data_IF_128454476022
#
_entry.id   IF_128454476022
#
_cell.length_a   1.000
_cell.length_b   1.000
_cell.length_c   1.000
_cell.angle_alpha   90.00
_cell.angle_beta   90.00
_cell.angle_gamma   90.00
#
_symmetry.space_group_name_H-M   'P 1'
#
loop_
_entity.id
_entity.type
_entity.pdbx_description
1 polymer ?
#
# COMPACT_ATOMS: atom_id res chain seq x y z
N UNK A 1 -33.43 1.12 -1.70
CA UNK A 1 -32.46 -0.02 -0.47
C UNK A 1 -32.01 -1.06 -1.13
N UNK A 2 -32.49 -1.85 -2.31
CA UNK A 2 -32.22 -2.50 -2.87
C UNK A 2 -30.99 -2.69 -3.08
N UNK A 3 -30.83 -1.12 -4.24
CA UNK A 3 -29.01 -0.92 -4.83
C UNK A 3 -28.31 -0.96 -3.73
N UNK A 4 -28.32 -0.68 -2.76
CA UNK A 4 -27.65 0.05 -1.64
C UNK A 4 -26.87 -1.76 -0.81
N UNK A 5 -28.43 -2.49 -0.77
CA UNK A 5 -28.47 -3.95 -0.26
C UNK A 5 -26.87 -4.83 -0.98
N UNK A 6 -27.45 -4.31 -2.72
CA UNK A 6 -26.55 -5.15 -3.80
C UNK A 6 -25.47 -4.84 -3.33
N UNK A 7 -24.87 -3.10 -3.31
CA UNK A 7 -23.60 -2.93 -2.79
C UNK A 7 -22.56 -2.85 -2.11
N UNK A 8 -23.35 -3.16 -0.67
CA UNK A 8 -23.07 -4.37 0.42
C UNK A 8 -22.67 -5.62 0.48
N UNK A 9 -23.27 -6.07 -0.53
CA UNK A 9 -22.87 -7.84 -0.71
C UNK A 9 -21.65 -8.33 -1.46
N UNK A 10 -22.06 -7.20 -2.42
CA UNK A 10 -20.60 -6.91 -3.50
C UNK A 10 -19.44 -7.15 -3.31
N UNK A 11 -18.48 -7.96 -2.91
CA UNK A 11 -16.95 -7.56 -2.53
C UNK A 11 -16.67 -7.17 -3.47
N UNK A 12 -16.63 -6.91 -4.60
CA UNK A 12 -16.36 -6.07 -5.45
C UNK A 12 -16.26 -4.68 -5.79
N UNK A 13 -17.49 -4.49 -4.65
CA UNK A 13 -18.12 -3.00 -4.73
C UNK A 13 -17.47 -2.08 -3.77
N UNK A 14 -16.12 -1.20 -4.22
CA UNK A 14 -15.45 -0.76 -3.25
C UNK A 14 -16.08 0.47 -2.25
N UNK A 15 -17.34 1.37 -2.98
CA UNK A 15 -18.09 2.15 -2.82
C UNK A 15 -19.02 2.95 -3.81
N UNK A 16 -20.32 3.57 -3.73
CA UNK A 16 -20.50 4.49 -4.36
C UNK A 16 -21.09 6.03 -4.53
N UNK A 17 -20.80 6.07 -5.67
CA UNK A 17 -21.15 7.42 -5.85
C UNK A 17 -22.23 7.67 -6.24
N UNK A 18 -22.96 8.68 -5.41
CA UNK A 18 -24.35 9.35 -5.75
C UNK A 18 -24.40 10.49 -6.48
N UNK A 19 -25.28 10.94 -7.41
CA UNK A 19 -25.88 11.85 -8.13
C UNK A 19 -27.18 11.78 -8.47
N UNK A 20 -27.47 13.23 -8.17
CA UNK A 20 -28.72 14.24 -7.66
C UNK A 20 -29.03 15.09 -9.06
N UNK A 21 -28.61 14.73 -10.54
CA UNK A 21 -28.99 15.30 -11.51
C UNK A 21 -29.92 16.51 -11.83
N UNK A 22 -31.00 16.08 -10.88
CA UNK A 22 -32.24 17.00 -10.97
C UNK A 22 -33.10 16.67 -9.86
N UNK A 23 -34.62 17.22 -9.41
CA UNK A 23 -35.15 17.06 -7.84
C UNK A 23 -35.08 15.92 -7.94
N UNK A 24 -34.69 15.01 -7.25
CA UNK A 24 -35.22 14.11 -6.13
C UNK A 24 -35.60 13.86 -4.41
N UNK A 25 -36.87 13.80 -4.60
CA UNK A 25 -36.94 14.06 -2.73
C UNK A 25 -36.40 13.14 -2.05
N UNK A 26 -35.01 13.70 -0.80
CA UNK A 26 -34.02 12.48 -0.92
C UNK A 26 -34.98 11.92 0.67
N UNK A 27 -36.03 12.16 0.86
CA UNK A 27 -36.60 11.42 1.82
C UNK A 27 -37.14 9.89 1.73
N UNK A 28 -37.26 9.69 0.25
CA UNK A 28 -36.69 8.28 -0.02
C UNK A 28 -35.55 7.46 -0.20
N UNK A 29 -34.41 8.21 0.01
CA UNK A 29 -33.14 7.46 0.28
C UNK A 29 -32.58 6.90 1.74
N UNK A 30 -33.58 7.78 2.58
CA UNK A 30 -32.98 7.29 4.07
C UNK A 30 -32.90 5.60 4.14
N UNK A 31 -33.92 5.11 4.19
CA UNK A 31 -34.23 3.53 4.22
C UNK A 31 -32.62 2.32 3.42
N UNK A 32 -32.42 3.21 2.29
CA UNK A 32 -31.16 2.56 1.64
C UNK A 32 -30.08 2.85 2.39
N UNK A 33 -29.68 4.34 2.48
CA UNK A 33 -28.52 5.41 3.33
C UNK A 33 -28.93 4.57 4.37
N UNK A 34 -29.61 4.28 5.40
CA UNK A 34 -29.79 3.35 6.73
C UNK A 34 -28.97 2.19 6.78
N UNK A 35 -28.99 1.30 5.84
CA UNK A 35 -28.30 0.49 5.63
C UNK A 35 -27.07 -0.19 4.84
N UNK A 36 -26.76 1.46 4.30
CA UNK A 36 -25.40 1.35 2.96
C UNK A 36 -24.29 1.50 4.61
N UNK A 37 -23.02 0.92 4.00
CA UNK A 37 -21.74 0.67 5.26
C UNK A 37 -20.17 1.23 4.43
N UNK A 38 -20.42 0.87 2.88
CA UNK A 38 -18.87 1.28 2.31
C UNK A 38 -19.14 2.69 2.11
N UNK A 39 -17.98 3.17 1.65
CA UNK A 39 -17.65 4.48 1.10
C UNK A 39 -18.36 4.79 0.61
N UNK A 40 -18.73 6.71 0.55
CA UNK A 40 -20.22 7.56 0.10
C UNK A 40 -19.56 8.34 -0.64
N UNK A 41 -19.02 8.58 -2.30
CA UNK A 41 -19.10 9.94 -2.88
C UNK A 41 -20.43 10.86 -2.98
N UNK A 42 -20.71 11.83 -3.00
CA UNK A 42 -22.02 12.64 -3.33
C UNK A 42 -21.14 13.96 -4.48
N UNK A 43 -21.50 13.12 -6.01
CA UNK A 43 -20.95 13.99 -6.95
C UNK A 43 -22.17 14.88 -7.07
N UNK A 44 -21.95 15.96 -6.73
CA UNK A 44 -23.05 17.51 -7.09
C UNK A 44 -22.91 18.19 -8.01
N UNK A 45 -23.45 17.69 -8.96
CA UNK A 45 -23.06 18.10 -10.62
C UNK A 45 -24.40 18.02 -11.23
N UNK A 46 -24.95 18.86 -12.55
CA UNK A 46 -26.09 19.34 -13.59
C UNK A 46 -25.16 18.44 -14.77
N UNK A 47 -26.75 18.04 -15.64
CA UNK A 47 -26.25 17.54 -16.69
C UNK A 47 -25.76 18.46 -18.20
N UNK A 48 -26.17 19.75 -17.96
CA UNK A 48 -26.03 20.82 -18.85
C UNK A 48 -24.68 22.16 -17.70
N UNK A 49 -23.66 22.04 -18.39
CA UNK A 49 -22.38 23.20 -17.54
C UNK A 49 -22.84 24.08 -17.97
N UNK A 50 -23.67 25.25 -18.91
CA UNK A 50 -23.87 26.47 -19.10
C UNK A 50 -25.46 26.88 -18.72
N UNK A 51 -26.26 27.88 -17.97
CA UNK A 51 -27.33 28.43 -18.55
C UNK A 51 -27.56 28.92 -19.45
N UNK A 52 -28.54 28.73 -20.51
CA UNK A 52 -28.66 29.36 -21.78
C UNK A 52 -29.77 30.80 -21.49
N UNK A 53 -29.44 31.60 -20.50
CA UNK A 53 -29.98 32.75 -20.26
C UNK A 53 -31.17 32.97 -20.99
N UNK A 54 -31.35 33.29 -22.50
CA UNK A 54 -32.16 33.55 -23.44
C UNK A 54 -33.15 32.99 -24.16
N UNK A 55 -32.72 31.50 -23.69
CA UNK A 55 -33.64 30.41 -24.41
C UNK A 55 -34.09 29.63 -23.35
N UNK A 56 -33.66 29.94 -22.06
CA UNK A 56 -34.06 28.86 -21.02
C UNK A 56 -35.38 28.79 -20.54
N UNK A 57 -36.21 27.32 -20.24
CA UNK A 57 -37.43 27.36 -20.13
C UNK A 57 -37.71 25.91 -19.09
N UNK A 58 -38.76 26.14 -18.67
CA UNK A 58 -39.29 25.03 -17.64
C UNK A 58 -39.21 23.66 -18.06
N UNK A 59 -38.59 22.79 -19.02
CA UNK A 59 -37.96 21.47 -19.67
C UNK A 59 -36.35 22.25 -19.20
N UNK A 60 -35.88 22.71 -19.42
CA UNK A 60 -34.59 22.89 -19.27
C UNK A 60 -34.44 22.72 -17.39
N UNK A 61 -35.29 23.36 -16.94
CA UNK A 61 -35.37 24.04 -15.15
C UNK A 61 -35.12 22.68 -14.88
N UNK A 62 -36.10 21.58 -15.04
CA UNK A 62 -36.63 20.36 -14.72
C UNK A 62 -35.41 19.56 -14.35
N UNK A 63 -34.85 19.28 -16.11
CA UNK A 63 -33.63 18.96 -16.06
C UNK A 63 -32.16 18.89 -15.34
N UNK A 64 -32.38 20.12 -14.72
CA UNK A 64 -31.25 20.51 -14.40
C UNK A 64 -31.04 21.35 -13.37
N UNK A 65 -32.06 20.62 -11.99
CA UNK A 65 -32.64 20.96 -10.49
C UNK A 65 -31.70 20.17 -9.48
N UNK A 66 -30.42 20.08 -9.80
CA UNK A 66 -29.49 19.58 -9.17
C UNK A 66 -28.82 20.37 -7.78
N UNK A 67 -28.73 21.49 -8.40
CA UNK A 67 -29.54 22.11 -6.83
C UNK A 67 -30.23 22.20 -5.79
N UNK A 68 -31.12 22.30 -6.46
CA UNK A 68 -32.06 21.42 -5.25
C UNK A 68 -32.41 20.02 -4.66
N UNK A 69 -32.29 18.56 -5.73
CA UNK A 69 -32.04 17.64 -5.54
C UNK A 69 -30.57 17.35 -4.60
N UNK A 70 -29.41 17.61 -5.28
CA UNK A 70 -27.75 17.53 -4.39
C UNK A 70 -28.15 18.14 -2.95
N UNK A 71 -28.73 18.95 -2.88
CA UNK A 71 -28.85 20.16 -1.25
C UNK A 71 -29.49 19.38 -0.70
N UNK A 72 -30.86 18.68 -1.17
CA UNK A 72 -31.71 18.35 -0.12
C UNK A 72 -31.46 16.68 0.50
N UNK A 73 -30.41 15.96 -0.71
CA UNK A 73 -29.68 14.52 -0.86
C UNK A 73 -28.52 15.35 0.79
N UNK A 74 -27.84 15.84 0.56
CA UNK A 74 -27.13 16.84 1.32
C UNK A 74 -27.28 16.86 2.97
N UNK A 75 -28.33 17.50 2.86
CA UNK A 75 -29.00 17.61 3.83
C UNK A 75 -29.77 16.14 4.77
N UNK A 76 -30.24 15.43 4.12
CA UNK A 76 -30.48 14.10 4.02
C UNK A 76 -29.27 13.09 5.23
N UNK A 77 -28.51 13.09 4.39
CA UNK A 77 -26.77 12.22 4.61
C UNK A 77 -26.04 12.96 5.75
N UNK A 78 -26.14 14.53 6.05
CA UNK A 78 -25.78 14.83 6.85
C UNK A 78 -26.43 14.93 8.23
N UNK A 79 -27.82 14.83 8.12
CA UNK A 79 -28.42 14.35 9.55
C UNK A 79 -28.41 13.08 10.03
N UNK A 80 -28.26 11.89 8.80
CA UNK A 80 -28.31 10.81 8.96
C UNK A 80 -26.73 10.73 10.39
N UNK A 81 -26.02 11.75 10.30
CA UNK A 81 -24.49 11.33 10.16
C UNK A 81 -23.99 10.95 9.77
N UNK A 82 -24.27 10.58 8.20
CA UNK A 82 -23.23 9.36 7.39
C UNK A 82 -21.97 10.39 6.80
N UNK A 83 -20.96 9.36 6.86
CA UNK A 83 -19.77 10.18 6.19
C UNK A 83 -19.77 10.19 4.90
N UNK A 84 -19.45 11.23 4.29
CA UNK A 84 -19.37 10.73 2.89
C UNK A 84 -18.15 11.84 2.06
N UNK A 85 -17.67 11.88 0.80
CA UNK A 85 -17.27 12.36 0.03
C UNK A 85 -18.28 13.78 -0.43
N UNK A 86 -17.82 14.90 -0.79
CA UNK A 86 -18.65 16.07 -1.60
C UNK A 86 -17.72 16.66 -2.64
N UNK A 87 -17.73 16.19 -3.92
CA UNK A 87 -17.32 16.61 -4.95
C UNK A 87 -18.14 17.15 -5.85
N UNK A 88 -18.10 18.44 -5.76
CA UNK A 88 -18.76 19.60 -6.85
C UNK A 88 -17.89 20.31 -8.10
N UNK A 89 -19.05 20.49 -9.26
CA UNK A 89 -18.71 20.77 -10.30
C UNK A 89 -18.83 19.56 -11.42
N UNK A 90 -19.14 20.39 -13.09
CA UNK A 90 -19.39 19.56 -13.83
C UNK A 90 -19.09 18.70 -13.99
N UNK A 91 -19.64 17.23 -14.08
CA UNK A 91 -19.07 15.88 -14.52
C UNK A 91 -18.21 15.74 -15.64
N UNK A 92 -18.07 16.64 -16.96
CA UNK A 92 -17.01 16.46 -17.94
C UNK A 92 -16.23 17.04 -17.67
N UNK A 93 -15.83 18.09 -16.24
CA UNK A 93 -14.77 18.57 -16.01
C UNK A 93 -13.21 17.53 -15.20
N UNK A 94 -12.38 17.97 -16.68
CA UNK A 94 -10.70 16.88 -15.73
C UNK A 94 -10.95 16.96 -14.37
N UNK A 95 -10.80 17.90 -13.90
CA UNK A 95 -10.59 18.48 -12.23
C UNK A 95 -11.71 17.75 -11.45
N UNK A 96 -12.66 17.43 -11.85
CA UNK A 96 -13.81 16.87 -11.32
C UNK A 96 -13.58 15.01 -11.34
N UNK A 97 -13.22 14.76 -12.34
CA UNK A 97 -12.78 13.42 -13.09
C UNK A 97 -12.02 13.19 -11.91
N UNK A 98 -10.98 13.78 -12.00
CA UNK A 98 -9.50 13.38 -11.73
C UNK A 98 -9.94 13.08 -9.71
N UNK A 99 -10.37 14.33 -8.89
CA UNK A 99 -10.87 14.19 -7.51
C UNK A 99 -11.80 12.89 -7.79
N UNK A 100 -12.68 12.91 -8.46
CA UNK A 100 -13.39 11.05 -8.38
C UNK A 100 -12.80 9.94 -8.57
N UNK A 101 -11.76 9.97 -9.13
CA UNK A 101 -10.71 8.81 -9.48
C UNK A 101 -9.46 8.65 -8.27
N UNK A 102 -9.39 10.18 -7.30
CA UNK A 102 -8.92 10.19 -6.17
C UNK A 102 -9.32 9.36 -5.44
N UNK A 103 -10.82 9.95 -4.90
CA UNK A 103 -11.79 8.86 -3.73
C UNK A 103 -11.79 7.58 -4.16
N UNK A 104 -12.07 6.97 -5.78
CA UNK A 104 -12.42 5.67 -6.17
C UNK A 104 -11.20 4.74 -5.41
N UNK A 105 -9.60 5.48 -5.70
CA UNK A 105 -8.62 4.72 -4.89
C UNK A 105 -8.60 4.68 -3.55
N UNK A 106 -9.08 6.05 -3.12
CA UNK A 106 -9.29 5.75 -1.35
C UNK A 106 -10.09 4.95 -1.27
N UNK A 107 -11.52 4.77 -1.40
CA UNK A 107 -12.44 3.72 -1.59
C UNK A 107 -12.01 2.81 -1.85
N UNK A 108 -11.59 1.89 -2.75
CA UNK A 108 -10.81 0.56 -2.91
C UNK A 108 -9.23 0.50 -1.73
N UNK A 109 -8.95 1.56 -1.31
CA UNK A 109 -7.77 1.49 -0.23
C UNK A 109 -8.69 1.01 1.18
N UNK A 110 -9.91 1.48 1.25
CA UNK A 110 -10.53 1.42 2.47
C UNK A 110 -11.23 -0.09 2.54
N UNK A 111 -11.22 -0.53 1.54
CA UNK A 111 -12.24 -1.72 1.39
C UNK A 111 -11.25 -2.98 1.62
N UNK A 112 -9.72 -2.92 0.63
CA UNK A 112 -8.63 -3.83 0.84
C UNK A 112 -7.89 -3.46 2.13
N UNK A 113 -7.94 -2.01 2.87
CA UNK A 113 -7.78 -2.25 4.06
C UNK A 113 -8.04 -3.61 5.43
N UNK A 114 -9.22 -3.73 5.19
CA UNK A 114 -9.25 -5.04 5.82
C UNK A 114 -9.13 -5.99 5.69
N UNK A 115 -9.09 -6.96 4.24
CA UNK A 115 -8.13 -7.84 4.64
C UNK A 115 -6.44 -8.07 4.50
N UNK A 116 -5.62 -6.90 4.58
CA UNK A 116 -4.70 -6.40 4.66
C UNK A 116 -4.43 -7.76 6.37
N UNK A 117 -3.65 -8.84 5.70
CA UNK A 117 -2.88 -9.89 6.65
C UNK A 117 -1.20 -10.05 6.77
N UNK A 118 -0.26 -9.62 7.47
CA UNK A 118 0.65 -9.55 7.96
C UNK A 118 1.06 -10.77 8.65
N UNK A 119 2.27 -11.41 8.06
CA UNK A 119 3.02 -12.26 8.44
C UNK A 119 4.47 -11.69 9.48
N UNK A 120 3.70 -11.76 10.69
CA UNK A 120 5.39 -11.53 11.15
C UNK A 120 6.90 -12.45 11.81
N UNK A 121 7.45 -12.54 11.18
CA UNK A 121 8.50 -13.57 11.22
C UNK A 121 9.17 -13.10 12.48
N UNK A 122 9.35 -13.98 13.32
CA UNK A 122 9.92 -13.55 14.77
C UNK A 122 9.14 -12.92 15.48
N UNK A 123 9.48 -12.09 16.52
CA UNK A 123 9.28 -10.60 17.19
C UNK A 123 9.44 -9.61 16.70
N UNK A 124 9.29 -8.59 17.30
CA UNK A 124 9.67 -7.21 17.37
C UNK A 124 10.85 -7.22 17.79
N UNK A 125 11.86 -6.27 17.13
CA UNK A 125 13.37 -6.24 17.90
C UNK A 125 13.28 -5.73 19.23
N UNK A 126 14.37 -5.91 20.10
CA UNK A 126 14.22 -6.11 21.54
C UNK A 126 14.53 -4.65 22.12
N UNK A 127 14.03 -3.87 22.79
CA UNK A 127 14.13 -2.64 23.51
C UNK A 127 14.08 -1.56 22.35
N UNK A 128 13.21 -1.59 21.00
CA UNK A 128 12.68 -0.86 20.58
C UNK A 128 11.00 -0.76 20.22
N UNK A 129 11.04 0.82 21.20
CA UNK A 129 9.45 0.73 21.40
C UNK A 129 8.41 0.93 20.33
N UNK A 130 8.75 1.42 19.09
CA UNK A 130 8.48 2.79 18.24
C UNK A 130 7.80 0.54 16.94
N UNK A 131 8.45 -0.28 16.91
CA UNK A 131 7.72 -1.60 16.49
C UNK A 131 6.87 -2.39 16.97
N UNK A 132 6.71 -1.71 17.93
CA UNK A 132 5.37 -2.33 19.12
C UNK A 132 4.47 -2.09 18.62
N UNK A 133 2.89 -2.48 19.54
CA UNK A 133 1.34 -1.67 18.85
C UNK A 133 0.81 -3.02 18.89
N UNK A 134 -0.48 -2.42 19.58
CA UNK A 134 -1.44 -3.94 19.63
C UNK A 134 -1.98 -4.26 18.08
N UNK A 135 -2.21 -5.26 18.21
CA UNK A 135 -2.48 -6.14 16.88
C UNK A 135 -3.99 -6.17 17.25
N UNK A 136 -4.94 -6.15 18.25
CA UNK A 136 -6.29 -6.71 18.61
C UNK A 136 -6.83 -5.35 17.82
N UNK A 137 -6.38 -3.67 18.42
CA UNK A 137 -6.98 -2.71 18.45
C UNK A 137 -6.58 -2.47 16.64
N UNK A 138 -5.36 -3.01 16.18
CA UNK A 138 -5.13 -2.23 14.89
C UNK A 138 -6.66 -3.60 14.07
N UNK A 139 -6.43 -4.56 14.47
CA UNK A 139 -7.82 -5.59 13.36
C UNK A 139 -9.23 -4.48 14.11
N UNK A 140 -9.40 -4.47 14.91
CA UNK A 140 -10.59 -3.56 15.18
C UNK A 140 -11.11 -2.48 14.22
N UNK A 141 -9.26 -1.65 14.43
CA UNK A 141 -9.63 -0.21 13.61
C UNK A 141 -9.57 0.11 12.13
N UNK A 142 -8.40 -1.12 11.44
CA UNK A 142 -8.11 -1.31 10.04
C UNK A 142 -8.69 -2.25 9.24
N UNK A 143 -8.78 -2.99 9.98
CA UNK A 143 -9.03 -4.79 9.82
C UNK A 143 -8.01 -5.73 9.45
N UNK A 144 -7.08 -5.13 9.87
CA UNK A 144 -5.31 -5.68 9.77
C UNK A 144 -5.33 -6.94 10.63
N UNK A 145 -4.65 -7.85 9.95
CA UNK A 145 -4.97 -9.23 10.41
C UNK A 145 -3.17 -9.89 10.97
N UNK A 146 -2.85 -9.75 11.99
CA UNK A 146 -0.93 -9.47 12.14
C UNK A 146 -0.81 -10.83 12.72
N UNK A 147 -0.31 -11.98 12.62
CA UNK A 147 0.00 -13.31 12.60
C UNK A 147 1.30 -13.55 13.01
N UNK A 148 2.28 -13.91 14.02
CA UNK A 148 3.23 -14.37 14.13
C UNK A 148 3.77 -15.94 13.93
N UNK A 149 5.10 -15.76 13.51
CA UNK A 149 5.68 -17.11 13.41
C UNK A 149 6.57 -17.00 13.04
N UNK A 150 7.23 -18.70 14.26
CA UNK A 150 8.26 -19.15 14.23
C UNK A 150 9.69 -19.22 12.55
N UNK A 151 10.62 -18.38 13.01
CA UNK A 151 11.22 -18.39 11.91
C UNK A 151 11.31 -19.50 11.14
N UNK A 152 11.86 -20.58 11.76
CA UNK A 152 11.79 -21.77 11.28
C UNK A 152 11.01 -22.65 10.59
N UNK A 153 10.11 -22.23 10.87
CA UNK A 153 8.65 -22.84 10.31
C UNK A 153 8.78 -22.33 8.64
N UNK A 154 9.31 -20.97 8.26
CA UNK A 154 9.05 -20.44 6.92
C UNK A 154 10.46 -20.75 6.30
N UNK A 155 11.62 -21.18 7.21
CA UNK A 155 12.40 -21.48 6.68
C UNK A 155 12.72 -22.81 5.76
N UNK A 156 11.58 -23.51 6.47
CA UNK A 156 10.77 -24.98 5.55
C UNK A 156 10.55 -25.08 4.58
N UNK A 157 9.84 -23.67 4.23
CA UNK A 157 9.80 -23.50 2.70
C UNK A 157 10.96 -23.12 1.57
N UNK A 158 11.71 -22.33 2.61
CA UNK A 158 13.02 -22.37 2.04
C UNK A 158 13.98 -23.26 1.62
N UNK A 159 13.86 -24.38 2.51
CA UNK A 159 14.51 -25.51 1.95
C UNK A 159 13.93 -26.43 1.57
N UNK A 160 12.49 -26.57 1.24
CA UNK A 160 11.64 -27.30 0.26
C UNK A 160 11.92 -26.55 -1.46
N UNK A 161 12.64 -25.67 -1.61
CA UNK A 161 12.90 -25.31 -2.61
C UNK A 161 13.73 -26.22 -3.67
N UNK A 162 13.11 -26.56 -4.66
CA UNK A 162 14.33 -27.19 -5.65
C UNK A 162 15.47 -26.36 -6.42
N UNK A 163 16.22 -27.56 -6.63
CA UNK A 163 17.76 -26.57 -7.10
C UNK A 163 17.29 -25.96 -8.59
N UNK A 164 16.24 -26.65 -9.46
CA UNK A 164 16.09 -25.95 -10.21
C UNK A 164 15.20 -25.11 -10.97
N UNK A 165 14.20 -24.78 -9.29
CA UNK A 165 13.48 -23.65 -9.74
C UNK A 165 14.15 -22.35 -9.48
N UNK A 166 15.19 -22.77 -8.25
CA UNK A 166 16.22 -21.79 -7.86
C UNK A 166 17.38 -21.50 -9.23
N UNK A 167 17.86 -22.30 -10.05
CA UNK A 167 18.56 -21.91 -10.93
C UNK A 167 17.85 -21.24 -12.25
N UNK A 168 16.61 -21.28 -11.98
CA UNK A 168 15.58 -20.31 -12.74
C UNK A 168 15.37 -19.46 -12.71
N UNK A 169 15.09 -19.00 -11.54
CA UNK A 169 15.04 -17.63 -11.16
C UNK A 169 16.29 -16.73 -10.87
N UNK A 170 17.68 -17.70 -10.72
CA UNK A 170 19.00 -16.83 -10.86
C UNK A 170 19.11 -16.30 -12.43
N UNK A 171 18.25 -17.40 -13.30
CA UNK A 171 18.87 -17.21 -14.56
C UNK A 171 17.64 -15.43 -14.82
N UNK A 172 16.71 -15.55 -15.00
CA UNK A 172 15.95 -14.56 -14.54
C UNK A 172 16.59 -12.97 -14.15
N UNK A 173 17.17 -13.16 -13.02
CA UNK A 173 17.75 -12.21 -12.25
C UNK A 173 18.95 -11.41 -13.42
N UNK A 174 19.61 -12.28 -13.94
CA UNK A 174 21.40 -12.54 -14.67
C UNK A 174 20.73 -11.91 -16.08
N UNK A 175 19.01 -12.08 -16.35
CA UNK A 175 18.80 -11.64 -17.48
C UNK A 175 18.25 -10.14 -17.26
N UNK A 176 17.43 -9.89 -15.98
CA UNK A 176 17.09 -8.66 -15.68
C UNK A 176 17.85 -7.60 -14.79
N UNK A 177 18.86 -7.89 -14.53
CA UNK A 177 20.00 -7.08 -13.61
C UNK A 177 21.17 -6.70 -13.66
N UNK A 178 21.98 -6.12 -13.82
CA UNK A 178 23.82 -6.18 -13.76
C UNK A 178 23.91 -6.67 -12.76
N UNK A 179 25.19 -7.41 -12.57
CA UNK A 179 25.68 -7.96 -11.67
C UNK A 179 27.12 -7.20 -11.55
N UNK A 180 27.26 -6.44 -10.11
CA UNK A 180 28.43 -5.85 -9.55
C UNK A 180 29.32 -6.62 -8.77
N UNK A 181 30.09 -7.46 -9.51
CA UNK A 181 31.17 -8.25 -8.40
C UNK A 181 31.65 -8.09 -7.47
N UNK A 182 32.24 -6.64 -7.35
CA UNK A 182 33.08 -5.86 -6.81
C UNK A 182 34.34 -6.90 -5.77
N UNK A 183 34.90 -7.31 -6.98
CA UNK A 183 36.20 -8.42 -6.93
C UNK A 183 35.79 -9.48 -6.64
N UNK A 184 34.65 -10.02 -6.35
CA UNK A 184 34.35 -11.31 -5.68
C UNK A 184 34.76 -12.82 -7.04
N UNK A 185 34.76 -14.10 -6.43
CA UNK A 185 34.62 -14.68 -7.88
C UNK A 185 33.36 -14.27 -8.52
N UNK A 186 33.30 -15.05 -10.02
CA UNK A 186 31.60 -15.09 -10.31
C UNK A 186 31.25 -16.33 -9.48
N UNK A 187 31.53 -17.29 -9.68
CA UNK A 187 30.88 -18.56 -8.69
C UNK A 187 30.29 -18.57 -7.53
N UNK A 188 31.40 -17.53 -7.09
CA UNK A 188 31.14 -17.34 -5.56
C UNK A 188 29.88 -16.68 -5.51
N UNK A 189 29.63 -15.43 -6.22
CA UNK A 189 28.47 -14.32 -6.25
C UNK A 189 27.71 -14.96 -6.67
N UNK A 190 27.60 -15.74 -7.80
CA UNK A 190 26.21 -16.69 -7.70
C UNK A 190 25.48 -17.90 -6.94
N UNK A 191 26.55 -18.55 -5.83
CA UNK A 191 26.07 -18.62 -4.66
C UNK A 191 25.17 -17.98 -3.85
N UNK A 192 25.55 -17.12 -3.94
CA UNK A 192 24.83 -15.71 -2.70
C UNK A 192 24.11 -15.20 -3.04
N UNK A 193 23.71 -15.31 -4.77
CA UNK A 193 22.63 -14.46 -5.04
C UNK A 193 21.57 -16.10 -5.29
N UNK A 194 21.91 -17.35 -5.66
CA UNK A 194 21.31 -18.19 -5.37
C UNK A 194 20.32 -18.20 -4.09
N UNK A 195 21.18 -18.19 -2.79
CA UNK A 195 20.85 -18.10 -1.78
C UNK A 195 19.17 -17.28 -1.47
N UNK A 196 19.37 -15.78 -2.23
CA UNK A 196 18.16 -15.18 -1.88
C UNK A 196 16.91 -15.95 -3.11
N UNK A 197 17.74 -16.50 -4.06
CA UNK A 197 16.09 -16.73 -5.00
C UNK A 197 15.98 -17.80 -4.46
N UNK A 198 16.20 -18.98 -3.67
CA UNK A 198 15.97 -19.82 -2.75
C UNK A 198 15.04 -19.53 -1.60
N UNK A 199 15.01 -18.13 -0.90
CA UNK A 199 14.19 -17.20 0.12
C UNK A 199 13.06 -16.45 -0.66
N UNK A 200 13.21 -15.95 -1.89
CA UNK A 200 12.57 -15.81 -2.41
C UNK A 200 11.21 -16.65 -3.12
N UNK A 201 11.34 -17.61 -3.64
CA UNK A 201 10.82 -18.84 -3.53
C UNK A 201 9.80 -19.11 -2.62
N UNK A 202 10.93 -19.38 -1.32
CA UNK A 202 9.86 -20.28 -0.20
C UNK A 202 9.61 -19.07 0.84
N UNK A 203 9.62 -17.78 0.78
CA UNK A 203 8.34 -16.80 0.92
C UNK A 203 7.34 -16.80 0.29
N UNK A 204 7.54 -16.47 -1.06
CA UNK A 204 6.51 -16.06 -2.01
C UNK A 204 4.84 -17.50 -1.65
N UNK A 205 5.93 -18.94 -1.89
CA UNK A 205 5.18 -20.02 -1.65
C UNK A 205 4.35 -20.12 -0.68
N UNK A 206 5.21 -19.17 0.59
CA UNK A 206 4.54 -19.60 2.44
C UNK A 206 3.67 -18.53 2.30
N UNK A 207 3.76 -16.80 1.99
CA UNK A 207 2.73 -16.30 1.71
C UNK A 207 1.10 -16.38 0.93
N UNK A 208 1.44 -16.98 -0.20
CA UNK A 208 0.27 -17.07 -1.31
C UNK A 208 -0.33 -18.31 -0.64
N UNK A 209 -0.05 -19.61 0.44
CA UNK A 209 -0.79 -20.76 0.91
C UNK A 209 -1.06 -20.30 2.09
N UNK A 210 -0.86 -19.40 2.46
CA UNK A 210 -1.35 -18.98 4.20
C UNK A 210 -1.87 -17.43 3.77
N UNK A 211 -2.08 -17.01 2.61
CA UNK A 211 -3.05 -16.03 2.21
C UNK A 211 -2.36 -14.21 3.09
N UNK A 212 -1.03 -14.67 3.11
CA UNK A 212 -0.18 -13.35 3.60
C UNK A 212 -0.12 -12.10 2.53
N UNK A 213 -0.57 -11.12 2.56
CA UNK A 213 0.02 -9.43 1.89
C UNK A 213 0.65 -9.08 1.93
N UNK A 214 1.65 -8.77 3.41
CA UNK A 214 2.90 -8.59 4.01
C UNK A 214 3.40 -9.38 5.00
N UNK A 215 5.18 -8.75 4.68
CA UNK A 215 5.66 -9.90 5.55
C UNK A 215 6.83 -9.09 6.58
N UNK A 216 6.69 -9.10 7.61
CA UNK A 216 8.07 -8.29 8.57
C UNK A 216 9.04 -9.53 8.80
N UNK A 217 10.24 -9.02 8.88
CA UNK A 217 11.78 -9.82 9.43
C UNK A 217 11.66 -9.05 10.32
N UNK A 218 13.07 -9.98 10.99
CA UNK A 218 13.86 -9.47 12.16
C UNK A 218 15.85 -9.59 12.40
N UNK A 219 16.23 -8.58 11.66
CA UNK A 219 18.06 -9.54 11.74
C UNK A 219 18.22 -9.81 12.57
N UNK A 220 17.76 -9.87 13.95
CA UNK A 220 18.60 -10.88 15.50
C UNK A 220 18.16 -12.26 15.39
N UNK A 221 16.86 -12.64 14.86
CA UNK A 221 16.05 -13.84 14.42
C UNK A 221 15.51 -14.28 13.51
N UNK A 222 16.90 -14.77 12.81
CA UNK A 222 16.98 -15.66 11.48
C UNK A 222 16.94 -17.12 10.93
N UNK A 223 16.63 -17.58 12.40
CA UNK A 223 16.61 -19.12 12.48
C UNK A 223 17.47 -19.91 11.62
N UNK A 224 17.43 -20.92 10.52
CA UNK A 224 17.80 -21.59 9.31
C UNK A 224 17.98 -20.57 8.01
N UNK A 225 17.74 -19.02 8.10
CA UNK A 225 18.10 -18.57 7.25
C UNK A 225 19.22 -18.54 6.75
N UNK A 226 20.45 -18.52 5.80
CA UNK A 226 21.78 -18.10 5.23
C UNK A 226 21.71 -16.87 5.11
N UNK A 227 21.12 -15.84 5.09
CA UNK A 227 21.46 -14.59 4.49
C UNK A 227 20.18 -13.92 5.49
N UNK A 228 20.79 -12.34 5.47
CA UNK A 228 18.83 -11.27 5.19
C UNK A 228 18.35 -11.14 4.19
N UNK A 229 16.86 -11.54 4.22
CA UNK A 229 16.08 -11.97 3.04
C UNK A 229 16.05 -10.36 2.08
N UNK A 230 17.39 -9.42 1.86
CA UNK A 230 17.23 -8.71 0.95
C UNK A 230 16.63 -8.82 -0.37
N UNK A 231 17.64 -8.93 -1.35
CA UNK A 231 17.03 -9.29 -2.63
C UNK A 231 15.58 -9.93 -2.65
N UNK A 232 15.53 -11.31 -1.76
CA UNK A 232 13.91 -11.86 -1.83
C UNK A 232 12.67 -10.65 -1.37
N UNK A 233 13.22 -9.88 -0.66
CA UNK A 233 11.89 -8.89 -0.26
C UNK A 233 11.96 -7.92 -1.28
N UNK A 234 12.86 -7.29 -1.57
CA UNK A 234 12.44 -6.39 -2.85
C UNK A 234 12.05 -6.99 -4.22
N UNK A 235 12.19 -7.83 -4.30
CA UNK A 235 11.20 -8.37 -5.18
C UNK A 235 9.99 -8.58 -4.91
N UNK A 236 9.64 -9.42 -3.18
CA UNK A 236 8.48 -9.51 -3.34
C UNK A 236 7.66 -8.13 -3.09
N UNK A 237 8.10 -6.92 -2.54
CA UNK A 237 7.92 -5.42 -2.72
C UNK A 237 7.31 -5.09 -3.82
N UNK A 238 8.22 -5.50 -4.80
CA UNK A 238 8.28 -5.45 -6.56
C UNK A 238 6.65 -6.11 -6.67
N UNK A 239 6.79 -7.32 -6.75
CA UNK A 239 5.43 -7.89 -6.55
C UNK A 239 4.20 -7.07 -5.74
N UNK A 240 3.48 -6.48 -5.09
CA UNK A 240 2.78 -5.30 -4.48
C UNK A 240 2.86 -5.96 -2.59
N UNK A 241 3.25 -7.27 -2.64
CA UNK A 241 3.34 -7.14 -1.19
C UNK A 241 4.44 -5.92 -0.25
N UNK A 242 3.58 -6.10 0.94
CA UNK A 242 4.25 -4.73 2.48
C UNK A 242 5.44 -5.74 2.99
N UNK A 243 6.31 -4.63 2.68
CA UNK A 243 7.43 -5.39 3.90
C UNK A 243 7.63 -3.98 5.59
N UNK A 244 8.12 -4.54 6.17
CA UNK A 244 8.53 -3.51 7.39
C UNK A 244 9.76 -4.68 8.30
N UNK A 245 10.72 -3.53 8.44
CA UNK A 245 11.75 -4.15 9.05
C UNK A 245 11.42 -4.37 10.70
N UNK A 246 12.33 -5.17 11.28
CA UNK A 246 12.34 -4.75 12.70
C UNK A 246 11.69 -5.26 13.64
N UNK A 247 10.04 -6.30 13.01
CA UNK A 247 9.24 -6.71 13.74
C UNK A 247 7.96 -5.55 13.81
N UNK A 248 8.27 -4.47 13.00
CA UNK A 248 7.22 -3.45 12.30
C UNK A 248 6.05 -3.36 11.60
N UNK A 249 5.15 -4.55 12.25
CA UNK A 249 3.70 -4.83 11.01
C UNK A 249 3.06 -3.98 10.97
N UNK A 250 2.75 -2.44 11.28
CA UNK A 250 2.78 -1.57 11.17
C UNK A 250 2.53 -0.86 10.07
N UNK A 251 4.04 -0.76 9.75
CA UNK A 251 4.98 -0.72 8.33
C UNK A 251 4.49 -1.28 7.23
N UNK A 252 4.75 -2.20 7.50
CA UNK A 252 4.63 -3.55 6.56
C UNK A 252 2.91 -3.55 5.67
N UNK A 253 2.03 -2.88 6.80
CA UNK A 253 0.19 -2.99 6.54
C UNK A 253 0.68 -1.39 5.86
N UNK A 254 1.22 -0.71 6.22
CA UNK A 254 1.19 0.87 5.18
C UNK A 254 1.81 0.86 3.99
N UNK A 255 2.79 -0.23 4.01
CA UNK A 255 3.55 -0.43 2.67
C UNK A 255 2.68 -1.18 1.44
N UNK A 256 2.13 -1.71 2.24
CA UNK A 256 0.70 -2.49 1.20
C UNK A 256 -0.37 -1.88 0.84
N UNK A 257 -1.17 -1.17 2.01
CA UNK A 257 -2.33 0.22 1.65
C UNK A 257 -1.73 0.87 1.08
N UNK A 258 -0.41 1.71 0.73
CA UNK A 258 0.21 2.84 -0.26
C UNK A 258 0.15 1.95 -1.81
N UNK A 259 0.90 1.19 -1.45
CA UNK A 259 0.93 0.15 -2.86
C UNK A 259 -0.78 0.02 -3.28
N UNK A 260 -1.68 -0.69 -2.96
CA UNK A 260 -2.87 -0.39 -3.67
C UNK A 260 -3.38 0.46 -4.09
N UNK A 261 -3.33 1.98 -3.20
CA UNK A 261 -4.24 3.23 -3.46
C UNK A 261 -3.02 3.83 -4.72
N UNK A 262 -2.23 3.28 -4.71
CA UNK A 262 -0.97 3.71 -6.42
C UNK A 262 -1.13 3.20 -7.16
N UNK A 263 -2.16 1.97 -7.20
CA UNK A 263 -1.96 1.03 -8.44
C UNK A 263 -2.77 2.36 -9.38
N UNK A 264 -1.96 1.55 -10.77
CA UNK A 264 -2.53 2.19 -11.98
C UNK A 264 -2.46 3.67 -12.11
N UNK A 265 -1.71 4.16 -11.42
CA UNK A 265 -1.83 5.58 -11.37
C UNK A 265 -0.37 5.92 -11.82
N UNK A 266 -0.13 6.46 -13.31
CA UNK A 266 0.77 6.56 -14.14
C UNK A 266 2.32 7.64 -13.21
N UNK A 267 1.22 8.44 -12.49
CA UNK A 267 2.15 9.83 -11.76
C UNK A 267 3.19 8.98 -10.37
N UNK A 268 2.51 8.13 -9.76
CA UNK A 268 2.90 7.20 -9.02
C UNK A 268 3.92 6.57 -9.37
N UNK A 269 5.32 6.74 -8.86
CA UNK A 269 6.41 6.33 -9.16
C UNK A 269 6.94 4.95 -8.31
N UNK A 270 6.31 4.88 -7.40
CA UNK A 270 6.13 3.81 -6.41
C UNK A 270 6.37 3.98 -4.98
N UNK A 271 6.10 2.89 -4.08
CA UNK A 271 6.56 3.18 -2.46
C UNK A 271 7.27 2.10 -2.35
N UNK A 272 8.14 2.54 -1.16
CA UNK A 272 8.77 1.48 -0.47
C UNK A 272 8.59 1.71 1.29
N UNK A 273 9.12 0.54 1.92
CA UNK A 273 9.62 1.16 3.28
C UNK A 273 11.14 1.57 2.83
N UNK A 274 11.06 3.08 4.10
CA UNK A 274 12.44 3.73 4.76
C UNK A 274 12.46 3.87 6.08
N UNK A 275 13.42 4.70 6.50
CA UNK A 275 13.80 4.51 7.33
C UNK A 275 14.51 6.23 7.38
N UNK A 276 14.04 7.09 8.42
CA UNK A 276 15.04 7.86 8.46
C UNK A 276 16.25 7.81 9.02
N UNK A 277 17.48 7.55 8.42
CA UNK A 277 18.56 7.57 8.60
C UNK A 277 19.44 8.00 9.54
N UNK A 278 20.06 9.23 8.84
CA UNK A 278 20.40 10.09 9.04
C UNK A 278 20.44 11.82 8.71
N UNK A 279 20.67 12.60 9.49
CA UNK A 279 20.59 14.33 8.71
C UNK A 279 21.59 14.82 7.78
N UNK A 280 21.52 15.72 7.08
CA UNK A 280 22.38 16.79 6.73
C UNK A 280 21.68 18.21 7.26
N UNK A 281 23.08 18.59 8.09
CA UNK A 281 22.06 19.83 8.46
C UNK A 281 22.97 20.60 8.55
N UNK A 282 23.87 20.97 7.05
CA UNK A 282 23.98 22.18 6.59
C UNK A 282 23.13 23.29 6.08
N UNK A 283 23.26 24.27 6.94
CA UNK A 283 22.13 25.56 6.62
C UNK A 283 22.29 25.73 5.46
N UNK A 284 20.95 25.70 4.68
CA UNK A 284 20.60 25.95 3.55
C UNK A 284 20.61 24.50 2.71
N UNK A 285 20.86 23.31 2.81
CA UNK A 285 21.04 22.15 2.58
C UNK A 285 20.67 21.08 3.61
N UNK A 286 19.63 21.55 4.74
CA UNK A 286 19.09 20.48 5.34
C UNK A 286 18.31 19.27 4.62
N UNK A 287 18.51 18.00 5.16
CA UNK A 287 17.46 16.84 4.41
C UNK A 287 17.62 15.78 5.82
N UNK A 288 17.02 14.71 4.82
CA UNK A 288 17.25 13.28 5.57
C UNK A 288 17.48 12.70 4.53
N UNK A 289 18.85 11.66 5.09
CA UNK A 289 18.63 10.15 4.56
C UNK A 289 17.71 9.25 4.49
N UNK A 290 16.98 9.09 4.18
CA UNK A 290 16.02 7.88 3.55
C UNK A 290 16.67 6.60 3.28
N UNK A 291 16.49 5.86 3.97
CA UNK A 291 17.23 4.63 3.59
C UNK A 291 17.16 3.09 4.47
N UNK A 292 17.47 2.16 3.93
CA UNK A 292 17.43 0.64 4.81
C UNK A 292 18.83 -0.34 4.10
N UNK A 293 19.07 -0.85 4.63
CA UNK A 293 20.04 -2.00 4.61
C UNK A 293 20.19 -2.29 3.74
N UNK A 294 19.36 -3.09 2.85
CA UNK A 294 18.69 -4.17 2.11
C UNK A 294 17.57 -3.48 1.43
N UNK A 295 16.35 -3.45 2.18
CA UNK A 295 14.82 -3.90 1.50
C UNK A 295 14.25 -2.66 0.80
N UNK A 296 14.75 -2.19 0.18
CA UNK A 296 14.45 -0.53 -0.49
C UNK A 296 13.73 -1.44 -1.79
N UNK A 297 12.14 -1.03 -2.05
CA UNK A 297 11.97 -1.59 -3.35
C UNK A 297 11.98 -0.74 -4.55
N UNK A 298 12.35 -1.79 -5.56
CA UNK A 298 13.15 -1.55 -6.66
C UNK A 298 12.14 -0.68 -7.49
N UNK A 299 10.43 -0.24 -7.37
CA UNK A 299 9.35 0.71 -7.80
C UNK A 299 9.75 2.14 -7.61
N UNK A 300 10.69 2.65 -6.90
CA UNK A 300 11.59 3.52 -6.79
C UNK A 300 12.59 3.98 -7.44
N UNK A 301 12.95 2.92 -8.21
CA UNK A 301 13.79 3.10 -9.02
C UNK A 301 13.67 4.09 -10.27
N UNK A 302 15.38 4.99 -10.64
CA UNK A 302 15.60 5.47 -11.75
C UNK A 302 16.47 5.22 -12.04
N UNK A 303 16.46 4.53 -13.53
CA UNK A 303 17.36 4.21 -14.98
C UNK A 303 17.49 2.30 -13.54
N UNK A 304 19.27 1.74 -14.30
CA UNK A 304 19.11 0.92 -14.20
C UNK A 304 19.51 0.38 -12.88
N UNK A 305 18.88 -0.70 -12.73
CA UNK A 305 18.99 -2.10 -11.46
C UNK A 305 20.13 -2.63 -11.36
N UNK A 306 21.01 -3.31 -10.21
CA UNK A 306 22.03 -4.05 -10.63
C UNK A 306 22.59 -5.14 -8.85
N UNK A 307 22.46 -5.82 -8.79
CA UNK A 307 22.60 -7.20 -7.83
C UNK A 307 24.03 -6.79 -7.53
N UNK A 308 24.15 -6.51 -5.87
CA UNK A 308 25.61 -6.61 -5.21
C UNK A 308 25.63 -7.83 -3.76
N UNK A 309 26.34 -8.15 -3.60
CA UNK A 309 26.87 -8.57 -2.46
C UNK A 309 27.78 -8.18 -1.69
N UNK A 310 27.11 -7.64 -0.34
CA UNK A 310 28.41 -6.68 0.31
C UNK A 310 27.78 -7.27 1.95
N UNK A 311 29.01 -6.90 2.86
CA UNK A 311 29.05 -8.02 4.12
C UNK A 311 28.22 -6.87 4.57
N UNK A 312 27.20 -7.07 5.44
CA UNK A 312 26.58 -6.61 6.30
C UNK A 312 27.35 -7.14 8.08
N UNK A 313 27.47 -6.05 9.07
CA UNK A 313 28.18 -5.87 10.23
C UNK A 313 27.03 -6.79 10.80
N UNK A 314 25.89 -7.14 10.78
CA UNK A 314 24.71 -7.45 11.35
C UNK A 314 24.32 -8.39 11.35
N UNK A 315 23.85 -9.54 12.31
CA UNK A 315 23.35 -10.46 11.80
C UNK A 315 23.78 -12.07 12.09
N UNK A 316 25.19 -11.68 11.79
CA UNK A 316 26.33 -12.97 11.48
C UNK A 316 25.85 -14.29 11.10
N UNK A 317 25.53 -13.83 9.52
CA UNK A 317 25.35 -14.54 8.61
C UNK A 317 25.75 -14.19 7.43
N UNK A 318 25.84 -14.90 5.95
CA UNK A 318 26.73 -15.02 4.90
C UNK A 318 26.27 -13.32 4.68
N UNK A 319 27.06 -13.06 3.56
CA UNK A 319 26.95 -11.43 2.44
C UNK A 319 25.68 -11.62 2.07
N UNK A 320 24.61 -10.88 1.92
CA UNK A 320 22.99 -11.08 1.52
C UNK A 320 23.52 -10.40 0.13
N UNK A 321 23.19 -10.84 -1.12
CA UNK A 321 22.61 -10.25 -2.23
C UNK A 321 21.20 -9.28 -2.00
N UNK A 322 21.46 -8.22 -2.79
CA UNK A 322 20.49 -7.25 -2.41
C UNK A 322 20.47 -6.14 -4.60
N UNK A 323 19.53 -5.97 -4.72
CA UNK A 323 19.46 -4.43 -5.50
C UNK A 323 19.85 -3.20 -4.89
N UNK A 324 20.43 -2.28 -6.01
CA UNK A 324 21.03 -1.68 -5.70
C UNK A 324 20.47 -0.53 -7.33
N UNK A 325 20.04 0.75 -6.32
CA UNK A 325 20.18 1.92 -7.63
C UNK A 325 19.97 3.50 -7.08
N UNK A 326 19.75 4.13 -8.12
CA UNK A 326 19.42 5.09 -7.76
C UNK A 326 17.76 5.72 -7.52
N UNK A 327 17.37 6.34 -6.25
CA UNK A 327 15.93 6.50 -6.32
C UNK A 327 15.70 7.63 -7.38
N UNK A 328 14.22 7.89 -7.97
CA UNK A 328 13.66 8.67 -8.35
C UNK A 328 13.90 10.16 -7.51
N UNK A 329 14.09 11.00 -8.30
CA UNK A 329 13.46 12.36 -7.83
C UNK A 329 12.27 12.61 -7.93
N UNK A 330 11.90 13.81 -7.22
CA UNK A 330 10.08 14.15 -7.07
C UNK A 330 9.36 14.52 -5.81
N UNK A 331 8.38 14.83 -5.94
CA UNK A 331 7.55 15.26 -4.50
C UNK A 331 7.23 13.61 -4.04
N UNK A 332 7.27 13.51 -2.42
CA UNK A 332 7.13 12.30 -1.97
C UNK A 332 6.11 12.29 -0.72
N UNK A 333 5.40 11.72 -0.21
CA UNK A 333 4.64 11.32 0.76
C UNK A 333 5.02 10.24 2.06
N UNK A 334 6.09 10.68 3.21
CA UNK A 334 6.53 10.19 3.64
C UNK A 334 4.76 9.71 5.05
N UNK A 335 4.79 8.82 4.84
CA UNK A 335 4.33 8.47 5.85
C UNK A 335 4.64 7.16 7.40
N UNK A 336 3.71 7.29 8.75
CA UNK A 336 4.57 6.81 9.68
C UNK A 336 2.62 6.32 10.47
N UNK A 337 2.82 4.93 11.15
CA UNK A 337 1.86 4.96 11.65
C UNK A 337 2.46 4.12 13.26
N UNK A 338 1.70 4.98 14.14
CA UNK A 338 2.48 4.48 15.65
C UNK A 338 1.70 4.57 16.44
N UNK A 339 1.88 3.28 17.72
CA UNK A 339 0.78 3.14 18.54
C UNK A 339 0.96 3.63 19.67
N UNK A 340 0.45 4.92 20.28
CA UNK A 340 0.40 5.52 21.26
C UNK A 340 -0.16 5.27 22.86
N UNK A 341 -0.39 3.74 22.81
CA UNK A 341 -0.81 3.14 23.49
C UNK A 341 -2.00 3.21 24.31
N UNK A 342 -3.31 4.46 23.85
CA UNK A 342 -4.50 4.25 23.72
C UNK A 342 -4.97 4.62 22.80
N UNK A 343 -4.68 4.98 21.56
CA UNK A 343 -4.86 5.44 19.76
C UNK A 343 -3.45 5.66 19.11
N UNK A 344 -4.15 4.59 17.71
CA UNK A 344 -3.20 4.88 16.73
C UNK A 344 -2.95 6.50 16.25
N UNK A 345 -1.35 6.73 15.43
CA UNK A 345 -1.19 7.74 14.77
C UNK A 345 -0.60 8.13 13.99
N UNK A 346 -1.38 8.33 12.89
CA UNK A 346 -1.17 8.48 11.48
C UNK A 346 -0.10 9.76 11.59
N UNK A 347 0.71 9.67 11.24
CA UNK A 347 2.16 11.18 10.84
C UNK A 347 2.07 10.71 9.33
N UNK A 348 1.92 12.35 8.49
CA UNK A 348 2.15 12.67 7.03
C UNK A 348 2.76 14.08 6.57
N UNK A 349 3.96 13.30 6.25
CA UNK A 349 4.69 14.53 5.88
C UNK A 349 5.19 14.62 4.31
N UNK A 350 5.30 15.67 3.68
CA UNK A 350 5.02 16.26 2.52
C UNK A 350 6.41 16.48 2.03
#
# INVERSE_FOLDING_TARGET
RKTFNEANADDECAGVITWMHTFSPAKSWILGLKEYRKPLCHLHTQFNQEIPYDTIDMDFMNENQSAHGGREYGHIVTRMGIERKVIVGHWADKKVQERLASWMRTAVGIMESSHIRVCRVADNMRNVAVTEGDKVEAQMKFGWEIDAYPVNEIAEYVQDVSQGDIDVLVEEYYNKYDMILDGRDPEEFKKHVAVQAGIEIGFERFLEEKNYQAIVTHFGDLGALKQLPGLAIQRLEEKGYGFGAEGDWKVAAMVRLMKIMTAGKKEAKGTSMLEDYTYNLIKGKEGILEAHMLEICPTIADGPISIKCQPLSMGDREDPARLVFTSKEGHGIATSLIDMGNRFRLIIND
#
